data_IF_913062107529
#
_entry.id   IF_913062107529
#
_cell.length_a   1.000
_cell.length_b   1.000
_cell.length_c   1.000
_cell.angle_alpha   90.00
_cell.angle_beta   90.00
_cell.angle_gamma   90.00
#
_symmetry.space_group_name_H-M   'P 1'
#
loop_
_entity.id
_entity.type
_entity.pdbx_description
1 polymer ?
#
# COMPACT_ATOMS: atom_id res chain seq x y z
N UNK A 1 -27.56 -26.01 -20.51
CA UNK A 1 -26.45 -25.66 -19.53
C UNK A 1 -27.13 -24.21 -18.37
N UNK A 2 -26.65 -25.01 -17.41
CA UNK A 2 -26.61 -23.76 -16.41
C UNK A 2 -25.10 -23.17 -16.06
N UNK A 3 -25.20 -22.24 -16.54
CA UNK A 3 -24.08 -21.34 -15.68
C UNK A 3 -23.29 -21.45 -14.60
N UNK A 4 -22.44 -22.53 -14.22
CA UNK A 4 -21.82 -22.94 -13.18
C UNK A 4 -20.99 -21.10 -12.71
N UNK A 5 -20.85 -20.16 -13.43
CA UNK A 5 -19.96 -19.49 -13.40
C UNK A 5 -21.02 -17.97 -13.49
N UNK A 6 -21.15 -17.21 -12.54
CA UNK A 6 -21.74 -15.84 -12.71
C UNK A 6 -20.86 -15.47 -13.50
N UNK A 7 -21.75 -14.43 -13.86
CA UNK A 7 -21.37 -13.46 -14.90
C UNK A 7 -20.14 -12.41 -14.04
N UNK A 8 -18.91 -12.14 -14.35
CA UNK A 8 -18.25 -11.21 -13.52
C UNK A 8 -17.82 -10.21 -14.43
N UNK A 9 -17.76 -9.12 -13.69
CA UNK A 9 -16.93 -7.77 -14.68
C UNK A 9 -15.71 -7.65 -14.49
N UNK A 10 -15.08 -8.65 -13.63
CA UNK A 10 -13.70 -8.49 -13.17
C UNK A 10 -12.74 -8.91 -14.67
N UNK A 11 -11.73 -8.43 -14.66
CA UNK A 11 -10.81 -8.65 -16.02
C UNK A 11 -9.25 -8.71 -15.97
N UNK A 12 -8.60 -9.64 -15.79
CA UNK A 12 -7.45 -9.58 -16.08
C UNK A 12 -6.79 -9.65 -17.07
N UNK A 13 -6.06 -8.34 -18.00
CA UNK A 13 -4.95 -8.09 -19.30
C UNK A 13 -3.97 -8.31 -18.91
N UNK A 14 -3.04 -8.16 -19.49
CA UNK A 14 -1.45 -7.83 -19.87
C UNK A 14 -0.80 -6.66 -19.21
N UNK A 15 -1.40 -5.76 -19.16
CA UNK A 15 -1.19 -4.10 -18.52
C UNK A 15 -2.16 -3.53 -18.01
N UNK A 16 -3.38 -3.99 -17.48
CA UNK A 16 -4.19 -3.74 -16.41
C UNK A 16 -5.33 -4.82 -16.02
N UNK A 17 -5.65 -4.45 -14.88
CA UNK A 17 -6.89 -5.28 -14.23
C UNK A 17 -7.82 -4.48 -13.51
N UNK A 18 -9.14 -4.76 -13.84
CA UNK A 18 -10.32 -4.72 -13.23
C UNK A 18 -10.71 -5.67 -12.40
N UNK A 19 -10.62 -5.73 -10.66
CA UNK A 19 -11.00 -6.79 -10.25
C UNK A 19 -12.42 -5.99 -9.51
N UNK A 20 -13.26 -6.73 -9.24
CA UNK A 20 -14.77 -6.54 -8.61
C UNK A 20 -14.80 -7.04 -7.34
N UNK A 21 -15.23 -6.29 -6.06
CA UNK A 21 -15.23 -7.11 -4.93
C UNK A 21 -15.39 -8.62 -4.68
N UNK A 22 -16.35 -9.06 -5.76
CA UNK A 22 -17.12 -10.24 -5.36
C UNK A 22 -16.10 -11.15 -6.18
N UNK A 23 -15.05 -10.54 -6.47
CA UNK A 23 -13.71 -11.56 -7.03
C UNK A 23 -12.53 -11.32 -5.96
N UNK A 24 -12.47 -10.87 -5.07
CA UNK A 24 -11.50 -10.85 -3.79
C UNK A 24 -11.39 -12.46 -3.46
N UNK A 25 -10.40 -12.36 -3.62
CA UNK A 25 -9.98 -13.92 -2.36
C UNK A 25 -8.99 -13.61 -1.38
N UNK A 26 -10.21 -13.93 -0.45
CA UNK A 26 -9.59 -14.10 1.37
C UNK A 26 -8.60 -14.84 1.61
N UNK A 27 -7.46 -14.59 2.21
CA UNK A 27 -6.57 -15.08 2.13
C UNK A 27 -5.60 -14.64 3.61
N UNK A 28 -4.67 -15.47 4.18
CA UNK A 28 -4.08 -15.14 5.06
C UNK A 28 -2.41 -14.57 4.86
N UNK A 29 -1.41 -13.97 5.04
CA UNK A 29 -0.06 -13.69 5.08
C UNK A 29 0.66 -13.71 6.34
N UNK A 30 1.77 -14.52 5.53
CA UNK A 30 2.42 -14.29 6.85
C UNK A 30 3.08 -13.15 7.26
N UNK A 31 2.92 -13.56 8.56
CA UNK A 31 3.67 -12.37 10.12
C UNK A 31 1.97 -11.39 9.92
N UNK A 32 1.00 -11.50 9.58
CA UNK A 32 -0.20 -11.39 10.05
C UNK A 32 -1.09 -12.07 10.88
N UNK A 33 -1.80 -11.47 11.73
CA UNK A 33 -3.09 -11.99 12.95
C UNK A 33 -4.03 -11.30 12.67
N UNK A 34 -5.04 -12.46 12.77
CA UNK A 34 -6.43 -12.15 12.87
C UNK A 34 -6.80 -10.57 11.96
N UNK A 35 -6.02 -11.23 10.64
CA UNK A 35 -6.19 -10.00 9.78
C UNK A 35 -6.53 -10.67 8.28
N UNK A 36 -7.68 -10.37 7.34
CA UNK A 36 -7.40 -10.86 6.02
C UNK A 36 -6.73 -9.77 4.78
N UNK A 37 -6.63 -10.54 3.88
CA UNK A 37 -5.72 -10.22 2.92
C UNK A 37 -6.13 -10.41 1.81
N UNK A 38 -6.61 -9.59 0.42
CA UNK A 38 -6.82 -9.43 -0.35
C UNK A 38 -5.36 -9.26 -1.61
N UNK A 39 -4.95 -9.74 -2.06
CA UNK A 39 -4.05 -9.48 -3.33
C UNK A 39 -4.71 -8.92 -4.87
N UNK A 40 -4.67 -7.64 -4.62
CA UNK A 40 -5.16 -7.07 -6.14
C UNK A 40 -4.56 -7.20 -6.83
N UNK A 41 -3.07 -6.94 -6.89
CA UNK A 41 -1.45 -7.11 -8.00
C UNK A 41 -0.48 -7.61 -7.44
N UNK A 42 -0.25 -8.78 -8.33
CA UNK A 42 1.20 -9.60 -8.10
C UNK A 42 2.18 -9.84 -9.05
N UNK A 43 3.54 -10.19 -9.01
CA UNK A 43 4.15 -10.27 -10.24
C UNK A 43 3.69 -11.26 -11.09
N UNK A 44 2.87 -12.28 -11.00
CA UNK A 44 2.19 -13.14 -11.61
C UNK A 44 1.71 -12.15 -12.51
N UNK A 45 1.03 -11.12 -12.27
CA UNK A 45 -0.10 -9.93 -13.20
C UNK A 45 1.17 -9.50 -14.22
N UNK A 46 2.07 -9.82 -14.17
CA UNK A 46 3.54 -9.07 -14.95
C UNK A 46 3.69 -7.87 -14.14
N UNK A 47 3.24 -7.37 -12.98
CA UNK A 47 3.90 -6.21 -12.14
C UNK A 47 5.36 -6.60 -11.62
N UNK A 48 5.85 -5.05 -11.41
CA UNK A 48 7.44 -5.22 -10.92
C UNK A 48 7.26 -5.28 -9.05
N UNK A 49 5.68 -4.95 -8.82
CA UNK A 49 5.60 -5.07 -7.34
C UNK A 49 3.90 -5.96 -6.82
N UNK A 50 3.85 -6.50 -5.49
CA UNK A 50 2.65 -6.93 -5.07
C UNK A 50 2.01 -5.60 -4.59
N UNK A 51 0.35 -5.78 -4.63
CA UNK A 51 -0.53 -4.79 -4.27
C UNK A 51 -1.33 -5.58 -3.09
N UNK A 52 -1.52 -5.39 -1.78
CA UNK A 52 -2.46 -5.67 -1.00
C UNK A 52 -3.58 -5.27 -0.05
N UNK A 53 -4.18 -5.52 -0.56
CA UNK A 53 -4.92 -5.02 0.80
C UNK A 53 -5.64 -5.85 2.03
N UNK A 54 -5.13 -5.36 3.46
CA UNK A 54 -5.21 -5.58 4.79
C UNK A 54 -6.32 -5.00 5.76
N UNK A 55 -7.66 -6.15 5.96
CA UNK A 55 -8.38 -5.70 7.16
C UNK A 55 -8.29 -6.40 8.56
N UNK A 56 -8.15 -5.86 9.42
CA UNK A 56 -7.61 -6.07 11.14
C UNK A 56 -9.04 -6.12 11.15
N UNK A 57 -9.00 -7.47 12.10
CA UNK A 57 -9.64 -7.93 12.72
C UNK A 57 -9.50 -7.25 14.61
N UNK A 58 -10.79 -7.66 15.32
CA UNK A 58 -10.15 -7.74 16.99
C UNK A 58 -8.70 -8.37 17.01
N UNK A 59 -8.18 -7.62 18.07
CA UNK A 59 -6.92 -8.21 18.05
C UNK A 59 -5.68 -8.01 17.50
N UNK A 60 -5.92 -7.87 15.97
CA UNK A 60 -5.47 -8.05 15.19
C UNK A 60 -3.81 -7.44 14.89
N UNK A 61 -2.93 -7.71 14.21
CA UNK A 61 -1.65 -7.00 14.38
C UNK A 61 -0.85 -8.01 13.14
N UNK A 62 0.42 -6.94 12.97
CA UNK A 62 1.09 -7.43 11.94
C UNK A 62 2.48 -7.31 12.59
N UNK A 63 3.55 -8.27 12.28
CA UNK A 63 4.92 -8.12 12.43
C UNK A 63 5.55 -8.75 11.62
N UNK A 64 6.52 -7.89 10.56
CA UNK A 64 7.05 -8.25 9.05
C UNK A 64 9.12 -8.05 9.64
N UNK A 65 9.46 -9.23 9.47
CA UNK A 65 10.84 -8.92 9.75
C UNK A 65 11.51 -8.27 8.64
N UNK A 66 13.02 -8.31 9.13
CA UNK A 66 13.43 -7.41 8.42
C UNK A 66 14.00 -8.05 6.91
N UNK A 67 13.78 -8.06 5.86
CA UNK A 67 13.84 -8.89 4.77
C UNK A 67 14.44 -7.78 3.38
N UNK A 68 14.35 -8.59 2.22
CA UNK A 68 14.82 -7.90 1.04
C UNK A 68 13.76 -6.58 0.28
N UNK A 69 12.15 -7.00 0.90
CA UNK A 69 11.04 -6.14 0.68
C UNK A 69 10.87 -4.68 1.01
N UNK A 70 10.84 -3.84 -0.24
CA UNK A 70 10.39 -2.65 0.53
C UNK A 70 8.93 -2.63 0.62
N UNK A 71 8.67 -1.89 1.62
CA UNK A 71 7.38 -1.56 1.98
C UNK A 71 6.71 -0.25 1.72
N UNK A 72 5.78 0.19 0.76
CA UNK A 72 4.59 1.16 1.41
C UNK A 72 3.27 0.88 2.46
N UNK A 73 3.34 1.78 2.93
CA UNK A 73 1.63 1.43 3.54
C UNK A 73 0.96 2.17 3.72
N UNK A 74 -0.37 2.46 2.84
CA UNK A 74 -1.64 3.53 3.30
C UNK A 74 -2.57 3.27 3.84
N UNK A 75 -3.25 3.97 5.14
CA UNK A 75 -4.17 3.64 5.96
C UNK A 75 -5.42 4.35 5.78
N UNK A 76 -6.48 3.31 4.59
CA UNK A 76 -7.43 3.35 4.21
C UNK A 76 -8.71 4.19 4.65
N UNK A 77 -9.10 3.08 6.06
CA UNK A 77 -9.46 3.70 7.21
C UNK A 77 -9.06 2.84 8.70
N UNK A 78 -9.49 3.51 10.03
CA UNK A 78 -9.12 3.21 10.93
C UNK A 78 -7.34 3.73 11.53
N UNK A 79 -6.31 3.04 12.42
CA UNK A 79 -5.23 3.19 12.21
C UNK A 79 -5.28 2.10 13.60
N UNK A 80 -3.44 2.39 14.22
CA UNK A 80 -2.99 1.71 15.30
C UNK A 80 -1.92 2.17 15.48
N UNK A 81 -0.72 1.53 16.45
CA UNK A 81 0.44 1.88 16.14
C UNK A 81 1.64 1.18 15.22
N UNK A 82 1.84 2.01 14.54
CA UNK A 82 3.23 1.27 14.11
C UNK A 82 4.14 1.79 14.24
N UNK A 83 5.02 0.46 13.90
CA UNK A 83 6.65 0.45 14.14
C UNK A 83 7.12 0.48 12.91
N UNK A 84 8.43 0.94 12.82
CA UNK A 84 9.27 0.70 11.26
C UNK A 84 10.36 1.11 11.74
N UNK A 85 11.44 -0.04 11.87
CA UNK A 85 12.31 0.18 12.44
C UNK A 85 12.64 0.65 14.08
N UNK A 86 13.46 1.97 14.51
CA UNK A 86 13.24 2.02 15.30
C UNK A 86 12.69 3.39 16.03
N UNK A 87 11.62 4.00 14.83
CA UNK A 87 10.33 4.45 14.67
C UNK A 87 9.51 3.97 15.56
N UNK A 88 8.65 4.47 16.14
CA UNK A 88 7.07 4.25 16.97
C UNK A 88 6.55 5.40 16.72
N UNK A 89 4.96 5.39 16.03
CA UNK A 89 4.31 6.66 15.78
C UNK A 89 2.69 5.33 15.70
N UNK A 90 1.80 6.46 16.44
CA UNK A 90 0.23 6.15 16.17
C UNK A 90 -0.09 6.60 14.59
N UNK A 91 -1.08 6.02 14.18
CA UNK A 91 -1.21 6.22 12.79
C UNK A 91 -2.81 6.10 12.89
N UNK A 92 -3.33 6.69 11.82
CA UNK A 92 -4.59 6.67 11.81
C UNK A 92 -5.55 6.49 10.38
N UNK A 93 -6.21 7.19 10.13
CA UNK A 93 -7.00 7.18 8.81
C UNK A 93 -5.99 8.17 7.71
N UNK A 94 -6.11 8.14 6.54
CA UNK A 94 -4.73 9.34 5.68
C UNK A 94 -3.83 8.77 6.38
N UNK A 95 -2.90 8.25 7.02
CA UNK A 95 -1.49 7.99 7.45
C UNK A 95 -0.83 6.92 6.86
N UNK A 96 0.51 7.08 6.46
CA UNK A 96 1.06 6.07 5.71
C UNK A 96 2.58 6.03 6.39
N UNK A 97 3.03 5.00 5.47
CA UNK A 97 4.18 4.34 5.74
C UNK A 97 5.59 3.73 4.51
N UNK A 98 6.51 4.67 5.12
CA UNK A 98 7.66 3.68 3.66
C UNK A 98 8.83 2.66 4.63
N UNK A 99 8.82 1.51 4.61
CA UNK A 99 9.65 0.86 5.30
C UNK A 99 10.99 0.03 4.08
N UNK A 100 12.05 0.66 3.98
CA UNK A 100 13.10 0.70 3.20
C UNK A 100 13.10 -1.01 3.44
N UNK A 101 13.99 -1.66 2.95
CA UNK A 101 14.32 -3.28 2.20
C UNK A 101 15.65 -3.41 3.80
N UNK A 102 15.31 -4.28 4.42
CA UNK A 102 16.16 -4.67 5.58
C UNK A 102 15.69 -3.72 6.94
N UNK A 103 14.50 -3.12 7.19
CA UNK A 103 14.22 -2.36 7.75
C UNK A 103 12.50 -3.57 8.33
N UNK A 104 12.43 -3.49 9.76
CA UNK A 104 11.40 -4.77 9.71
C UNK A 104 10.50 -3.45 10.34
N UNK A 105 8.78 -3.83 10.21
CA UNK A 105 7.90 -3.05 10.79
C UNK A 105 6.80 -3.99 11.26
N UNK A 106 6.07 -3.39 12.27
CA UNK A 106 4.90 -3.95 13.19
C UNK A 106 3.76 -2.65 13.08
N UNK A 107 2.80 -3.73 12.96
CA UNK A 107 1.00 -3.05 13.67
C UNK A 107 0.52 -3.40 14.72
N UNK A 108 0.25 -2.43 15.97
CA UNK A 108 -0.09 -3.37 17.09
C UNK A 108 -1.02 -2.62 17.38
N UNK A 109 -2.53 -2.80 17.91
CA UNK A 109 -3.14 -2.60 18.31
C UNK A 109 -4.27 -1.80 17.42
N UNK A 110 -4.49 -2.11 16.20
CA UNK A 110 -5.46 -1.55 15.04
C UNK A 110 -6.85 -1.69 15.66
N UNK A 111 -7.55 -0.91 15.01
CA UNK A 111 -8.96 -0.76 15.63
C UNK A 111 -9.78 -2.08 14.77
N UNK A 112 -10.40 -2.74 15.05
CA UNK A 112 -11.24 -3.46 14.26
C UNK A 112 -12.08 -2.85 13.14
N UNK A 113 -11.84 -3.76 11.79
CA UNK A 113 -11.65 -2.62 10.65
C UNK A 113 -10.92 -2.10 9.74
N UNK A 114 -9.61 -1.85 10.57
CA UNK A 114 -8.68 -0.94 10.45
C UNK A 114 -8.49 -1.56 8.71
N UNK A 115 -8.29 -0.70 7.66
CA UNK A 115 -8.11 -1.25 6.29
C UNK A 115 -6.95 -0.69 6.10
N UNK A 116 -5.44 -1.66 5.35
CA UNK A 116 -4.22 -1.09 5.36
C UNK A 116 -3.90 -1.67 3.74
N UNK A 117 -3.90 -0.83 2.80
CA UNK A 117 -3.19 -0.69 1.85
C UNK A 117 -1.66 -0.60 1.64
N UNK A 118 -1.22 -1.99 1.15
CA UNK A 118 0.34 -2.66 0.89
C UNK A 118 0.63 -2.53 -0.32
N UNK A 119 1.85 -1.72 -0.64
CA UNK A 119 2.68 -2.01 -1.91
C UNK A 119 3.91 -2.27 -1.49
N UNK A 120 4.48 -3.88 -2.19
CA UNK A 120 5.83 -4.11 -1.47
C UNK A 120 6.48 -4.79 -2.75
N UNK A 121 7.73 -4.57 -3.08
CA UNK A 121 8.64 -4.64 -3.91
C UNK A 121 10.05 -4.92 -3.79
N UNK A 122 10.52 -5.99 -4.24
CA UNK A 122 12.31 -6.34 -4.04
C UNK A 122 13.39 -5.12 -4.60
N UNK A 123 13.68 -4.90 -3.14
CA UNK A 123 13.96 -3.36 -3.71
C UNK A 123 15.44 -3.63 -4.50
N UNK A 124 15.58 -3.14 -5.32
CA UNK A 124 16.86 -2.42 -6.33
C UNK A 124 17.35 -1.13 -6.35
N UNK A 125 18.63 -1.86 -5.73
CA UNK A 125 19.44 -0.11 -5.29
C UNK A 125 20.33 0.33 -6.67
N UNK A 126 20.22 1.30 -6.89
CA UNK A 126 20.72 2.54 -7.57
C UNK A 126 22.51 2.67 -6.91
N UNK A 127 23.80 2.35 -7.81
CA UNK A 127 24.56 2.30 -7.82
C UNK A 127 25.03 3.81 -7.91
N UNK A 128 25.49 3.82 -6.08
CA UNK A 128 25.90 5.88 -6.43
C UNK A 128 24.92 6.47 -5.58
N UNK A 129 23.67 5.99 -5.48
CA UNK A 129 22.78 6.67 -4.73
C UNK A 129 22.61 6.25 -3.70
N UNK A 130 22.17 7.45 -2.34
CA UNK A 130 21.59 7.23 -1.02
C UNK A 130 20.82 6.22 -1.20
N UNK A 131 20.98 5.48 0.32
CA UNK A 131 19.80 4.39 0.49
C UNK A 131 18.33 5.52 0.60
N UNK A 132 17.24 4.61 0.58
CA UNK A 132 16.08 5.42 0.91
C UNK A 132 16.15 5.37 2.95
N UNK A 133 15.53 6.35 3.47
CA UNK A 133 15.13 6.33 4.52
C UNK A 133 13.70 5.86 5.07
N UNK A 134 13.08 5.48 6.14
CA UNK A 134 12.05 5.33 7.04
C UNK A 134 11.66 6.61 6.64
N UNK A 135 10.35 6.70 6.35
CA UNK A 135 8.94 7.62 6.03
C UNK A 135 7.63 7.43 6.95
N UNK A 136 7.24 7.87 7.98
CA UNK A 136 5.89 7.86 8.34
C UNK A 136 5.66 9.05 8.79
N UNK A 137 4.71 9.35 8.00
CA UNK A 137 3.44 10.79 7.98
C UNK A 137 2.15 10.76 7.50
N UNK A 138 1.65 11.58 7.12
CA UNK A 138 -0.15 11.35 7.03
C UNK A 138 -0.14 12.72 5.52
N UNK A 139 -0.99 11.87 4.67
CA UNK A 139 -1.56 12.30 3.75
C UNK A 139 -2.28 14.20 3.70
N UNK A 140 -2.85 14.26 4.88
CA UNK A 140 -3.13 15.63 5.06
C UNK A 140 -2.17 16.55 5.17
N UNK A 141 -0.94 15.98 5.38
CA UNK A 141 0.67 16.92 5.91
C UNK A 141 1.09 17.50 4.10
N UNK A 142 0.54 16.61 3.66
CA UNK A 142 1.63 16.84 2.03
C UNK A 142 1.13 17.31 0.95
N UNK A 143 1.61 18.46 1.21
CA UNK A 143 0.65 19.98 0.11
C UNK A 143 0.99 19.19 -1.45
N UNK A 144 -0.37 19.30 -1.84
CA UNK A 144 -0.77 18.67 -2.97
C UNK A 144 -0.64 20.08 -4.07
N UNK A 145 -0.08 19.52 -5.40
CA UNK A 145 0.17 21.10 -6.52
C UNK A 145 -0.74 20.28 -7.63
N UNK A 146 -1.27 21.26 -8.89
CA UNK A 146 -1.62 21.49 -10.00
C UNK A 146 -0.89 20.39 -10.40
N UNK A 147 -1.20 19.12 -11.59
CA UNK A 147 -0.56 17.94 -12.22
C UNK A 147 -0.82 18.23 -13.49
N UNK A 148 0.35 19.01 -14.33
CA UNK A 148 1.00 19.12 -15.25
C UNK A 148 0.12 20.75 -15.35
N UNK A 149 0.08 21.93 -14.48
CA UNK A 149 -1.10 22.75 -14.46
C UNK A 149 -2.08 22.62 -14.50
N UNK A 150 -2.50 21.24 -14.66
CA UNK A 150 -4.48 21.43 -14.51
C UNK A 150 -4.76 21.71 -13.04
N UNK A 151 -5.37 22.75 -12.54
CA UNK A 151 -6.21 23.04 -11.32
C UNK A 151 -7.67 22.09 -11.36
N UNK A 152 -7.86 21.44 -12.07
CA UNK A 152 -9.18 20.28 -11.62
C UNK A 152 -8.56 18.99 -10.94
N UNK A 153 -6.94 18.63 -11.29
CA UNK A 153 -6.44 17.38 -11.15
C UNK A 153 -5.04 17.48 -9.94
N UNK A 154 -4.93 17.59 -8.52
CA UNK A 154 -4.47 18.05 -7.41
C UNK A 154 -3.74 16.41 -7.30
N UNK A 155 -1.86 16.78 -7.59
CA UNK A 155 -1.34 16.00 -7.52
C UNK A 155 -0.48 15.53 -6.02
N UNK A 156 -0.49 14.87 -5.07
CA UNK A 156 0.23 14.74 -3.57
C UNK A 156 0.86 13.53 -4.31
N UNK A 157 2.58 14.25 -3.89
CA UNK A 157 3.46 13.25 -3.85
C UNK A 157 4.39 12.03 -2.45
N UNK A 158 4.10 11.39 -2.46
CA UNK A 158 3.87 10.43 -1.07
C UNK A 158 5.26 10.30 -0.53
N UNK A 159 6.27 9.85 -1.77
CA UNK A 159 7.38 9.23 -1.71
C UNK A 159 8.56 10.80 -2.33
N UNK A 160 9.73 10.76 -1.61
CA UNK A 160 10.53 11.79 -2.33
C UNK A 160 10.78 10.97 -3.86
N UNK A 161 10.76 12.24 -4.29
CA UNK A 161 11.51 11.94 -6.01
C UNK A 161 13.16 12.11 -5.82
N UNK A 162 13.68 10.84 -5.61
CA UNK A 162 15.15 10.68 -5.07
C UNK A 162 15.44 9.45 -5.75
N UNK A 163 16.44 9.57 -6.35
CA UNK A 163 17.24 8.40 -6.81
C UNK A 163 17.55 6.77 -6.26
N UNK A 164 17.55 6.83 -4.96
CA UNK A 164 17.74 5.92 -3.64
C UNK A 164 16.20 5.75 -3.59
N UNK A 165 14.84 5.78 -4.15
CA UNK A 165 13.81 5.28 -4.55
C UNK A 165 13.33 4.59 -5.44
N UNK A 166 13.15 3.42 -5.39
CA UNK A 166 12.64 2.72 -6.67
C UNK A 166 11.04 2.49 -6.51
N UNK A 167 9.97 3.06 -5.90
CA UNK A 167 8.94 3.47 -5.64
C UNK A 167 8.40 4.54 -5.76
N UNK A 168 7.38 5.10 -6.57
CA UNK A 168 6.69 5.89 -6.75
C UNK A 168 5.24 6.11 -6.37
N UNK A 169 4.71 6.72 -4.86
CA UNK A 169 3.49 6.34 -4.49
C UNK A 169 2.78 7.80 -4.61
N UNK A 170 1.98 8.10 -5.22
CA UNK A 170 0.74 9.43 -5.28
C UNK A 170 -0.37 9.31 -4.53
N UNK A 171 -0.66 10.64 -4.82
CA UNK A 171 -2.74 10.76 -4.25
C UNK A 171 -2.90 11.64 -5.66
N UNK A 172 -3.83 11.43 -6.48
CA UNK A 172 -4.55 12.27 -6.97
C UNK A 172 -6.15 12.58 -7.06
N UNK A 173 -5.97 13.61 -6.98
CA UNK A 173 -7.57 13.99 -6.62
C UNK A 173 -8.28 14.81 -7.94
N UNK A 174 -9.45 14.41 -8.44
CA UNK A 174 -9.93 15.38 -9.65
C UNK A 174 -11.09 15.87 -8.94
N UNK A 175 -11.49 17.05 -9.43
CA UNK A 175 -12.33 17.91 -9.34
C UNK A 175 -13.62 16.80 -10.26
N UNK A 176 -14.90 16.85 -10.26
CA UNK A 176 -15.69 16.18 -10.93
C UNK A 176 -16.10 16.52 -12.31
N UNK A 177 -15.99 16.00 -13.07
CA UNK A 177 -15.78 16.13 -14.60
C UNK A 177 -14.21 16.60 -15.10
N UNK A 178 -13.25 16.92 -14.22
CA UNK A 178 -11.82 16.98 -14.51
C UNK A 178 -11.05 15.50 -15.28
#
# INVERSE_FOLDING_TARGET
MSELFGHTRARVAARHALLTPNNHVASSLPGFTDATAVVLISPVMGARFAQTQITFQKGGAANVPANDIETFGYFMSGGGTLGVGTHRQRCEEGGFFFAPAGQPWTLTAPKPGTQLTLFQKKFQPLPGAAAPRVIISESAKVKGVPFLGDPAANLQVLLPDEPGYDLAVNIFAYQPGG
#
